data_IF_300143464773
#
_entry.id   IF_300143464773
#
_cell.length_a   1.000
_cell.length_b   1.000
_cell.length_c   1.000
_cell.angle_alpha   90.00
_cell.angle_beta   90.00
_cell.angle_gamma   90.00
#
_symmetry.space_group_name_H-M   'P 1'
#
loop_
_entity.id
_entity.type
_entity.pdbx_description
1 polymer ?
#
# COMPACT_ATOMS: atom_id res chain seq x y z
N UNK A 1 11.52 8.62 -2.16
CA UNK A 1 10.08 7.86 -2.66
C UNK A 1 9.29 8.96 -3.94
N UNK A 2 8.93 8.40 -5.06
CA UNK A 2 8.31 9.00 -5.82
C UNK A 2 6.59 8.30 -5.70
N UNK A 3 5.64 9.43 -5.77
CA UNK A 3 4.16 9.06 -5.62
C UNK A 3 4.08 9.48 -6.68
N UNK A 4 3.40 8.48 -7.57
CA UNK A 4 2.18 8.88 -8.73
C UNK A 4 0.68 8.71 -8.31
N UNK A 5 -0.21 9.87 -7.88
CA UNK A 5 -1.55 9.70 -7.30
C UNK A 5 -2.05 10.01 -8.46
N UNK A 6 -3.73 9.25 -8.44
CA UNK A 6 -4.72 9.67 -8.97
C UNK A 6 -5.91 9.55 -8.55
N UNK A 7 -6.75 10.39 -7.90
CA UNK A 7 -7.70 10.24 -7.82
C UNK A 7 -9.27 10.64 -8.54
N UNK A 8 -9.84 9.14 -9.02
CA UNK A 8 -11.00 8.83 -9.52
C UNK A 8 -12.48 9.51 -8.89
N UNK A 9 -12.06 9.98 -7.61
CA UNK A 9 -13.21 10.19 -6.97
C UNK A 9 -13.48 11.80 -6.67
N UNK A 10 -14.61 12.53 -6.41
CA UNK A 10 -14.95 13.67 -6.42
C UNK A 10 -15.14 14.24 -5.15
N UNK A 11 -15.29 13.72 -4.44
CA UNK A 11 -15.82 13.74 -3.02
C UNK A 11 -14.33 14.06 -1.87
N UNK A 12 -14.59 14.91 -0.98
CA UNK A 12 -13.66 15.55 -0.34
C UNK A 12 -13.69 14.08 1.24
N UNK A 13 -12.49 13.76 1.57
CA UNK A 13 -12.02 13.01 1.98
C UNK A 13 -12.09 13.24 3.80
N UNK A 14 -12.01 14.90 3.72
CA UNK A 14 -11.63 15.22 4.87
C UNK A 14 -10.21 15.69 5.51
N UNK A 15 -9.33 15.24 4.56
CA UNK A 15 -7.54 15.26 4.91
C UNK A 15 -7.05 15.06 3.26
N UNK A 16 -5.75 15.79 3.49
CA UNK A 16 -5.35 15.45 2.06
C UNK A 16 -4.87 13.73 1.80
N UNK A 17 -5.05 12.73 1.24
CA UNK A 17 -4.66 11.66 0.76
C UNK A 17 -3.66 11.31 0.10
N UNK A 18 -2.78 12.54 -0.39
CA UNK A 18 -2.01 12.40 -1.25
C UNK A 18 -0.53 12.63 -0.20
N UNK A 19 -0.89 12.98 0.47
CA UNK A 19 -0.01 13.37 1.54
C UNK A 19 0.18 12.51 2.79
N UNK A 20 -1.20 12.33 3.12
CA UNK A 20 -1.27 10.78 4.05
C UNK A 20 -0.69 9.41 3.59
N UNK A 21 -0.76 9.42 2.25
CA UNK A 21 -0.26 8.06 1.45
C UNK A 21 1.63 8.32 1.48
N UNK A 22 1.71 9.56 0.94
CA UNK A 22 3.07 9.92 1.07
C UNK A 22 4.16 9.18 2.26
N UNK A 23 3.20 9.92 3.19
CA UNK A 23 3.79 9.74 4.78
C UNK A 23 3.81 8.59 5.08
N UNK A 24 2.82 7.09 5.18
CA UNK A 24 2.89 6.11 5.21
C UNK A 24 3.59 5.03 4.23
N UNK A 25 3.90 5.55 2.77
CA UNK A 25 4.35 5.20 2.27
C UNK A 25 6.23 5.14 2.69
N UNK A 26 6.58 6.23 2.68
CA UNK A 26 7.79 6.36 3.54
C UNK A 26 8.18 5.89 4.98
N UNK A 27 7.35 5.75 5.67
CA UNK A 27 7.15 5.22 7.36
C UNK A 27 7.37 3.86 6.75
N UNK A 28 7.04 2.80 6.27
CA UNK A 28 6.96 1.57 5.72
C UNK A 28 8.56 0.98 5.22
N UNK A 29 8.45 2.05 4.45
CA UNK A 29 10.14 2.06 3.84
C UNK A 29 11.08 2.46 4.94
N UNK A 30 11.08 3.15 5.38
CA UNK A 30 12.23 3.55 6.19
C UNK A 30 12.01 2.22 7.52
N UNK A 31 10.86 1.90 7.83
CA UNK A 31 10.87 0.72 8.86
C UNK A 31 11.49 -0.56 8.21
N UNK A 32 11.44 -0.94 7.09
CA UNK A 32 11.93 -2.08 6.54
C UNK A 32 12.62 -2.07 5.42
N UNK A 33 14.06 -0.30 6.22
CA UNK A 33 15.07 0.08 5.92
C UNK A 33 15.35 -0.65 4.36
N UNK A 34 14.57 -0.27 3.40
CA UNK A 34 14.62 -0.19 2.05
C UNK A 34 15.86 1.18 1.96
N UNK A 35 16.80 0.24 1.40
CA UNK A 35 18.05 1.07 0.85
C UNK A 35 18.19 1.64 -0.71
N UNK A 36 16.64 1.53 -1.17
CA UNK A 36 16.76 2.26 -2.47
C UNK A 36 15.83 3.29 -2.62
N UNK A 37 15.72 4.36 -3.41
CA UNK A 37 14.66 5.19 -3.59
C UNK A 37 13.81 4.37 -4.12
N UNK A 38 12.37 4.86 -4.09
CA UNK A 38 11.18 4.02 -4.43
C UNK A 38 10.11 4.54 -5.60
N UNK A 39 9.89 4.10 -5.84
CA UNK A 39 8.42 4.73 -6.70
C UNK A 39 7.31 3.88 -6.26
N UNK A 40 5.89 4.60 -6.25
CA UNK A 40 4.52 3.95 -5.97
C UNK A 40 3.56 4.10 -6.85
N UNK A 41 2.61 3.81 -7.70
CA UNK A 41 1.72 4.43 -7.89
C UNK A 41 0.33 4.00 -6.83
N UNK A 42 -0.47 5.28 -6.86
CA UNK A 42 -1.68 4.82 -5.65
C UNK A 42 -2.79 6.06 -6.26
N UNK A 43 -3.86 4.56 -6.97
CA UNK A 43 -5.20 5.30 -7.57
C UNK A 43 -6.45 5.18 -6.65
N UNK A 44 -7.37 6.06 -6.52
CA UNK A 44 -8.46 6.34 -5.57
C UNK A 44 -9.62 5.80 -6.63
N UNK A 45 -10.53 4.92 -6.32
CA UNK A 45 -11.32 4.43 -7.57
C UNK A 45 -12.73 4.00 -6.97
N UNK A 46 -13.64 3.71 -7.42
CA UNK A 46 -15.33 3.35 -6.96
C UNK A 46 -15.37 2.37 -6.87
N UNK A 47 -16.05 1.26 -6.27
CA UNK A 47 -16.52 -0.19 -6.37
C UNK A 47 -16.49 -0.98 -7.36
N UNK A 48 -17.15 -0.55 -8.14
CA UNK A 48 -17.22 -0.99 -9.70
C UNK A 48 -15.73 -1.23 -10.84
N UNK A 49 -15.13 -0.27 -9.98
CA UNK A 49 -13.73 -0.05 -11.26
C UNK A 49 -12.83 -1.09 -10.37
N UNK A 50 -13.08 -1.03 -8.84
CA UNK A 50 -11.84 -2.30 -8.76
C UNK A 50 -12.92 -3.44 -8.49
N UNK A 51 -13.76 -3.82 -8.84
CA UNK A 51 -14.58 -5.10 -8.69
C UNK A 51 -14.10 -5.50 -10.59
N UNK A 52 -14.46 -4.88 -11.33
CA UNK A 52 -13.77 -4.92 -12.58
C UNK A 52 -11.71 -5.43 -12.93
N UNK A 53 -11.14 -5.05 -11.42
CA UNK A 53 -9.78 -4.93 -11.63
C UNK A 53 -9.51 -6.11 -11.16
N UNK A 54 -10.13 -6.89 -9.89
CA UNK A 54 -10.11 -7.55 -9.02
C UNK A 54 -10.63 -9.13 -9.72
N UNK A 55 -11.74 -8.76 -11.39
CA UNK A 55 -12.00 -10.04 -12.08
C UNK A 55 -10.94 -10.21 -13.19
N UNK A 56 -10.50 -9.21 -13.34
CA UNK A 56 -9.10 -8.83 -14.86
C UNK A 56 -7.77 -9.44 -14.33
N UNK A 57 -7.89 -9.28 -13.24
CA UNK A 57 -6.07 -9.15 -12.29
C UNK A 57 -6.07 -10.76 -11.84
N UNK A 58 -7.64 -11.41 -10.92
CA UNK A 58 -7.31 -11.82 -9.66
C UNK A 58 -8.31 -12.87 -9.60
N UNK A 59 -9.05 -12.99 -11.18
CA UNK A 59 -10.09 -14.24 -11.57
C UNK A 59 -11.54 -14.10 -9.96
N UNK A 60 -11.61 -12.81 -9.50
CA UNK A 60 -12.16 -12.97 -8.21
C UNK A 60 -13.29 -11.71 -8.25
N UNK A 61 -14.53 -12.33 -9.15
CA UNK A 61 -15.45 -11.05 -9.60
C UNK A 61 -16.46 -10.48 -7.82
N UNK A 62 -15.71 -9.85 -7.64
CA UNK A 62 -16.32 -9.17 -6.24
C UNK A 62 -15.49 -7.99 -5.66
N UNK A 63 -16.21 -6.89 -5.08
CA UNK A 63 -15.40 -5.58 -4.45
C UNK A 63 -14.69 -6.37 -3.59
N UNK A 64 -13.22 -5.33 -3.31
CA UNK A 64 -12.74 -5.14 -2.39
C UNK A 64 -12.42 -3.57 -1.87
N UNK A 65 -11.67 -3.62 -0.93
CA UNK A 65 -11.19 -2.20 -0.42
C UNK A 65 -9.91 -2.07 -0.97
N UNK A 66 -8.90 -2.54 -0.94
CA UNK A 66 -8.09 -2.70 -1.36
C UNK A 66 -7.02 -3.54 -2.36
N UNK A 67 -6.71 -3.40 -3.84
CA UNK A 67 -5.84 -4.07 -4.39
C UNK A 67 -4.53 -3.94 -4.42
N UNK A 68 -3.62 -4.98 -4.33
CA UNK A 68 -2.24 -4.58 -4.28
C UNK A 68 -1.47 -5.50 -5.88
N UNK A 69 -0.43 -4.35 -6.48
CA UNK A 69 0.22 -5.23 -7.94
C UNK A 69 1.40 -4.85 -7.72
N UNK A 70 2.21 -6.06 -7.27
CA UNK A 70 3.77 -5.68 -6.41
C UNK A 70 4.42 -6.34 -8.46
N UNK A 71 5.28 -5.33 -8.77
CA UNK A 71 6.46 -5.68 -9.71
C UNK A 71 8.05 -5.99 -9.14
N UNK A 72 7.89 -6.04 -7.79
CA UNK A 72 8.97 -7.06 -7.56
C UNK A 72 8.38 -8.03 -6.51
N UNK A 73 9.52 -9.48 -6.98
CA UNK A 73 9.08 -10.70 -6.86
C UNK A 73 10.07 -10.96 -5.93
N UNK A 74 10.20 -10.75 -4.65
CA UNK A 74 11.00 -10.59 -3.26
C UNK A 74 11.15 -12.82 -2.88
N UNK A 75 12.44 -13.19 -2.64
CA UNK A 75 13.10 -14.51 -2.48
C UNK A 75 12.34 -14.86 -0.51
N UNK A 76 12.74 -13.60 0.23
CA UNK A 76 11.49 -13.39 1.55
C UNK A 76 11.22 -12.33 1.69
N UNK A 77 10.09 -12.00 2.64
CA UNK A 77 9.80 -10.54 2.72
C UNK A 77 11.04 -9.39 2.56
N UNK A 78 10.85 -8.73 2.07
CA UNK A 78 11.87 -6.97 2.41
C UNK A 78 13.03 -7.81 2.43
N UNK A 79 13.81 -8.52 1.25
CA UNK A 79 15.16 -8.51 1.24
C UNK A 79 15.32 -8.25 -0.16
N UNK A 80 16.29 -7.11 -0.18
CA UNK A 80 16.65 -6.42 -0.81
C UNK A 80 17.95 -6.71 -1.71
N UNK A 81 18.54 -7.98 -0.85
CA UNK A 81 19.94 -7.87 -1.90
C UNK A 81 20.22 -8.64 -3.07
N UNK A 82 18.68 -8.93 -3.71
CA UNK A 82 18.96 -9.86 -4.50
C UNK A 82 18.84 -8.88 -5.66
N UNK A 83 18.62 -7.08 -5.16
CA UNK A 83 18.37 -6.43 -6.41
C UNK A 83 19.81 -6.05 -6.87
N UNK A 84 20.60 -6.39 -6.17
CA UNK A 84 22.04 -5.72 -6.45
C UNK A 84 22.62 -6.63 -8.02
N UNK A 85 21.93 -7.94 -8.22
CA UNK A 85 22.50 -8.99 -8.70
C UNK A 85 21.77 -8.78 -10.10
N UNK A 86 21.74 -8.98 -11.54
CA UNK A 86 21.26 -9.03 -12.90
C UNK A 86 19.98 -9.23 -12.68
N UNK A 87 19.36 -10.65 -11.60
CA UNK A 87 17.76 -10.41 -11.83
C UNK A 87 17.12 -9.33 -11.05
N UNK A 88 17.57 -8.57 -10.49
CA UNK A 88 17.09 -7.05 -9.92
C UNK A 88 17.26 -5.97 -11.05
N UNK A 89 18.20 -6.13 -11.93
CA UNK A 89 18.36 -4.94 -12.90
C UNK A 89 16.70 -4.61 -13.48
N UNK A 90 16.24 -5.45 -13.59
CA UNK A 90 14.15 -5.42 -14.45
C UNK A 90 13.43 -4.39 -13.57
N UNK A 91 13.83 -4.26 -12.16
CA UNK A 91 13.43 -3.56 -11.01
C UNK A 91 13.12 -2.49 -11.05
N UNK A 92 14.60 -1.69 -11.36
CA UNK A 92 14.42 -0.82 -11.27
C UNK A 92 14.02 0.03 -12.76
N UNK A 93 13.19 1.55 -12.45
CA UNK A 93 13.32 2.47 -14.10
C UNK A 93 14.26 3.08 -14.19
N UNK A 94 14.20 3.17 -15.80
CA UNK A 94 15.63 2.76 -16.41
C UNK A 94 15.97 4.56 -16.96
N UNK A 95 14.61 5.17 -16.30
CA UNK A 95 14.99 6.63 -16.11
C UNK A 95 15.35 7.32 -15.20
N UNK A 96 14.52 7.11 -14.47
CA UNK A 96 14.50 7.29 -13.31
C UNK A 96 15.74 6.79 -12.11
N UNK A 97 15.62 5.34 -12.44
CA UNK A 97 16.94 4.49 -11.19
C UNK A 97 16.06 3.91 -10.49
N UNK A 98 14.84 4.87 -10.03
CA UNK A 98 13.86 4.23 -8.97
C UNK A 98 13.66 2.96 -8.75
N UNK A 99 13.53 2.11 -7.71
CA UNK A 99 13.06 1.13 -7.83
C UNK A 99 11.50 0.84 -7.47
N UNK A 100 11.18 0.01 -8.63
CA UNK A 100 9.37 -0.16 -9.20
C UNK A 100 8.92 -0.96 -8.05
N UNK A 101 8.34 -0.07 -6.81
CA UNK A 101 7.75 -0.97 -6.23
C UNK A 101 6.09 -1.91 -6.90
N UNK A 102 5.19 -0.88 -7.30
CA UNK A 102 4.23 -1.87 -7.68
C UNK A 102 2.94 -0.66 -7.75
N UNK A 103 1.78 -0.73 -7.93
CA UNK A 103 0.46 -0.01 -7.70
C UNK A 103 -0.41 -0.36 -6.47
N UNK A 104 -1.17 0.45 -5.76
CA UNK A 104 -1.90 0.13 -5.11
C UNK A 104 -3.44 1.08 -5.61
N UNK A 105 -4.33 0.13 -5.49
CA UNK A 105 -5.81 0.63 -6.01
C UNK A 105 -6.54 0.70 -4.35
N UNK A 106 -7.04 1.88 -4.18
CA UNK A 106 -7.98 1.79 -3.23
C UNK A 106 -9.51 2.04 -3.75
N UNK A 107 -10.58 1.20 -2.97
CA UNK A 107 -11.84 1.55 -3.03
C UNK A 107 -12.01 2.64 -1.86
N UNK A 108 -12.86 4.35 -2.07
CA UNK A 108 -13.05 4.70 -1.28
C UNK A 108 -13.90 4.58 -0.25
N UNK A 109 -14.78 4.43 -0.90
CA UNK A 109 -16.33 4.09 -0.21
C UNK A 109 -16.36 2.88 -0.23
N UNK A 110 -15.74 1.59 0.02
CA UNK A 110 -15.25 0.71 0.99
C UNK A 110 -14.55 0.84 2.33
N UNK A 111 -13.34 1.85 2.29
CA UNK A 111 -12.34 2.35 3.44
C UNK A 111 -13.63 3.03 4.03
N UNK A 112 -14.26 4.01 3.18
CA UNK A 112 -15.66 4.85 4.17
C UNK A 112 -16.30 3.93 5.25
N UNK A 113 -16.75 2.91 4.50
CA UNK A 113 -17.73 2.27 5.06
C UNK A 113 -17.41 1.02 6.21
N UNK A 114 -15.79 0.51 6.11
CA UNK A 114 -15.34 0.19 6.87
C UNK A 114 -14.61 1.02 8.35
N UNK A 115 -14.11 2.25 8.25
CA UNK A 115 -14.18 3.04 9.03
C UNK A 115 -14.94 3.13 10.15
N UNK A 116 -16.69 3.40 9.42
CA UNK A 116 -17.54 3.30 10.30
C UNK A 116 -18.10 1.80 10.74
N UNK A 117 -18.13 0.89 10.56
CA UNK A 117 -18.18 -0.17 11.10
C UNK A 117 -17.14 -0.47 11.96
N UNK A 118 -16.03 -0.21 12.28
CA UNK A 118 -15.02 -0.01 12.94
C UNK A 118 -14.45 1.50 13.76
N UNK A 119 -15.51 2.46 13.97
CA UNK A 119 -15.39 3.05 14.73
C UNK A 119 -14.27 4.14 14.89
N UNK A 120 -13.73 3.49 13.41
CA UNK A 120 -12.30 4.74 13.35
C UNK A 120 -12.88 6.07 11.79
N UNK A 121 -11.81 6.91 11.82
CA UNK A 121 -11.53 8.06 10.90
C UNK A 121 -11.30 7.14 9.38
N UNK A 122 -12.08 7.76 8.31
CA UNK A 122 -11.89 7.61 7.18
C UNK A 122 -10.11 7.43 7.21
N UNK A 123 -9.68 8.66 7.53
CA UNK A 123 -8.12 8.76 7.86
C UNK A 123 -7.02 7.61 8.01
N UNK A 124 -7.68 7.35 9.41
CA UNK A 124 -7.10 5.52 9.71
C UNK A 124 -6.98 4.57 9.02
N UNK A 125 -8.34 4.60 8.76
CA UNK A 125 -8.59 3.36 7.61
C UNK A 125 -7.89 3.38 6.60
N UNK A 126 -7.67 4.73 5.56
CA UNK A 126 -6.91 5.06 4.88
C UNK A 126 -5.48 4.58 4.83
N UNK A 127 -5.37 5.11 5.90
CA UNK A 127 -3.83 5.07 6.75
C UNK A 127 -3.18 3.46 6.16
N UNK A 128 -4.23 2.72 7.05
CA UNK A 128 -3.90 1.43 7.16
C UNK A 128 -4.08 0.40 5.79
N UNK A 129 -4.25 0.61 5.31
CA UNK A 129 -4.94 0.25 3.93
C UNK A 129 -3.78 0.33 2.96
N UNK A 130 -2.80 1.55 3.03
CA UNK A 130 -1.53 1.91 2.55
C UNK A 130 -0.88 1.22 3.24
N UNK A 131 -0.46 1.14 4.34
CA UNK A 131 0.75 0.06 5.55
C UNK A 131 0.77 -0.94 4.48
N UNK A 132 -1.31 -1.27 4.73
CA UNK A 132 -1.44 -3.13 4.57
C UNK A 132 -0.37 -3.29 3.15
N UNK A 133 -0.98 -2.51 2.05
CA UNK A 133 -0.79 -2.52 0.44
C UNK A 133 0.86 -2.53 0.39
N UNK A 134 1.28 -1.90 1.34
CA UNK A 134 2.87 -1.71 1.35
C UNK A 134 3.74 -2.66 1.48
N UNK A 135 3.44 -3.11 2.55
CA UNK A 135 4.17 -4.01 3.03
C UNK A 135 3.47 -5.30 1.67
N UNK A 136 2.73 -5.70 1.45
CA UNK A 136 1.92 -6.82 0.16
C UNK A 136 3.14 -6.46 -1.00
N UNK A 137 3.66 -5.11 -1.34
CA UNK A 137 4.46 -5.25 -2.58
C UNK A 137 6.23 -5.21 -1.87
N UNK A 138 6.09 -5.19 -0.56
CA UNK A 138 7.50 -5.59 -0.39
C UNK A 138 7.69 -7.16 0.26
N UNK A 139 6.76 -8.21 -0.69
CA UNK A 139 6.77 -9.26 -0.14
C UNK A 139 5.82 -9.99 1.33
N UNK A 140 5.41 -9.45 1.42
CA UNK A 140 4.99 -9.56 3.01
C UNK A 140 3.39 -10.17 2.49
N UNK A 141 3.10 -11.52 2.96
CA UNK A 141 1.61 -11.92 3.08
C UNK A 141 0.93 -12.68 4.16
N UNK A 142 -0.06 -12.94 4.59
CA UNK A 142 -0.60 -13.08 5.47
C UNK A 142 -1.62 -14.60 5.17
N UNK A 143 -0.86 -15.39 4.48
CA UNK A 143 -1.39 -16.91 3.81
C UNK A 143 -1.41 -17.93 5.05
N UNK A 144 -0.28 -17.92 5.94
CA UNK A 144 -0.25 -18.49 7.30
C UNK A 144 -0.90 -17.38 8.85
N UNK A 145 -1.16 -18.02 10.22
CA UNK A 145 -1.62 -17.13 11.02
C UNK A 145 0.01 -16.36 11.81
N UNK A 146 1.01 -17.11 11.18
CA UNK A 146 2.79 -16.11 11.95
C UNK A 146 2.70 -15.45 10.67
N UNK A 147 2.30 -15.51 9.46
CA UNK A 147 3.16 -14.32 8.94
C UNK A 147 1.49 -13.28 8.97
N UNK A 148 0.29 -13.42 9.25
CA UNK A 148 -0.62 -12.64 9.72
C UNK A 148 0.09 -11.63 10.36
N UNK A 149 0.34 -12.37 11.79
CA UNK A 149 0.60 -11.79 12.76
C UNK A 149 1.69 -10.96 12.73
N UNK A 150 2.87 -11.43 12.25
CA UNK A 150 4.21 -10.23 11.84
C UNK A 150 3.84 -9.17 10.95
N UNK A 151 2.56 -9.09 9.88
CA UNK A 151 2.16 -8.04 9.19
C UNK A 151 1.21 -7.35 9.64
N UNK A 152 0.55 -7.40 10.78
CA UNK A 152 -0.29 -6.86 11.57
C UNK A 152 0.72 -5.86 12.55
N UNK A 153 1.84 -6.31 13.09
CA UNK A 153 2.55 -6.21 14.07
C UNK A 153 3.21 -4.75 12.97
N UNK A 154 3.64 -5.01 12.05
CA UNK A 154 4.69 -4.70 11.31
C UNK A 154 3.52 -2.79 10.67
N UNK A 155 2.12 -3.29 10.25
CA UNK A 155 1.14 -1.94 9.98
C UNK A 155 1.43 -1.06 11.32
N UNK A 156 1.13 -1.77 12.80
CA UNK A 156 0.82 -0.80 13.52
C UNK A 156 1.67 -0.26 13.96
N UNK A 157 3.35 -0.57 13.99
CA UNK A 157 4.46 0.30 14.68
C UNK A 157 4.44 1.35 13.05
N UNK A 158 4.12 1.12 12.14
CA UNK A 158 4.02 1.98 11.09
C UNK A 158 2.99 3.07 11.11
N UNK A 159 2.09 2.61 11.59
CA UNK A 159 0.71 3.98 11.85
C UNK A 159 1.07 4.58 13.11
N UNK A 160 1.52 4.41 14.40
CA UNK A 160 2.45 5.23 15.47
C UNK A 160 3.55 5.91 15.21
N UNK A 161 4.32 5.39 14.05
CA UNK A 161 4.83 7.07 13.73
C UNK A 161 4.81 7.70 12.43
N UNK A 162 3.99 7.21 11.96
CA UNK A 162 3.05 8.25 10.58
C UNK A 162 1.81 8.95 11.22
N UNK A 163 0.91 8.21 11.91
CA UNK A 163 -0.22 9.25 12.47
C UNK A 163 0.23 10.34 13.26
N UNK A 164 -0.32 11.70 12.20
CA UNK A 164 0.23 12.83 12.84
C UNK A 164 -0.25 13.61 14.39
N UNK A 165 -1.39 12.23 14.72
CA UNK A 165 -2.55 12.42 15.84
C UNK A 165 -2.99 11.38 16.31
N UNK A 166 -3.00 11.03 18.13
CA UNK A 166 -2.97 9.77 18.88
C UNK A 166 -4.68 9.89 18.71
N UNK A 167 -5.46 10.91 18.63
CA UNK A 167 -7.05 10.67 18.36
C UNK A 167 -7.45 10.11 16.91
N UNK A 168 -6.39 9.78 15.69
CA UNK A 168 -6.54 8.80 14.51
C UNK A 168 -6.79 7.41 15.04
N UNK A 169 -6.58 7.09 15.84
CA UNK A 169 -6.31 5.01 16.35
C UNK A 169 -7.67 4.84 17.21
#
# INVERSE_FOLDING_TARGET
MTLTFENEQDFDLGFDPEEVAAAVINGVLDQEACPYEAEVELILTDPENIRTMNREHRNIDRETDVLSFPMVDYPSPASFDFLETEEGDDCFNPDSGELMLGDIVISVARARAQAEEYGHSLKREFAFLVAHSMLHLLGYDHMTPEEAAVMEAKQEDCLLYTSPSPRDY
#
